data_IF_139483798698
#
_entry.id   IF_139483798698
#
_cell.length_a   1.000
_cell.length_b   1.000
_cell.length_c   1.000
_cell.angle_alpha   90.00
_cell.angle_beta   90.00
_cell.angle_gamma   90.00
#
_symmetry.space_group_name_H-M   'P 1'
#
loop_
_entity.id
_entity.type
_entity.pdbx_description
1 polymer ?
#
# COMPACT_ATOMS: atom_id res chain seq x y z
N UNK A 1 8.44 26.42 -47.16
CA UNK A 1 8.53 25.11 -46.27
C UNK A 1 8.53 25.05 -44.95
N UNK A 2 7.69 25.59 -44.27
CA UNK A 2 7.83 26.02 -42.86
C UNK A 2 7.02 24.64 -42.13
N UNK A 3 5.88 24.41 -42.98
CA UNK A 3 4.76 23.52 -41.86
C UNK A 3 4.88 21.90 -42.08
N UNK A 4 6.03 21.56 -42.38
CA UNK A 4 6.46 19.85 -42.36
C UNK A 4 7.07 20.07 -40.67
N UNK A 5 7.97 20.97 -40.31
CA UNK A 5 8.82 21.41 -39.36
C UNK A 5 7.35 20.74 -38.11
N UNK A 6 6.89 21.42 -37.85
CA UNK A 6 5.53 22.04 -37.26
C UNK A 6 4.90 20.74 -36.72
N UNK A 7 4.62 19.84 -37.34
CA UNK A 7 3.50 18.71 -37.49
C UNK A 7 4.21 17.65 -36.69
N UNK A 8 5.64 17.13 -36.56
CA UNK A 8 6.51 16.07 -36.53
C UNK A 8 6.93 16.84 -34.87
N UNK A 9 7.05 17.70 -34.51
CA UNK A 9 7.44 18.45 -33.13
C UNK A 9 6.08 18.41 -32.01
N UNK A 10 4.89 18.71 -32.89
CA UNK A 10 3.68 18.34 -32.07
C UNK A 10 3.26 16.72 -32.28
N UNK A 11 3.53 16.03 -33.05
CA UNK A 11 3.47 14.61 -32.64
C UNK A 11 4.62 14.05 -31.42
N UNK A 12 5.66 14.61 -31.65
CA UNK A 12 6.94 14.12 -30.54
C UNK A 12 6.15 14.75 -28.86
N UNK A 13 5.73 15.51 -28.76
CA UNK A 13 5.41 16.12 -27.61
C UNK A 13 3.78 15.49 -27.06
N UNK A 14 3.01 15.34 -27.91
CA UNK A 14 1.81 14.02 -27.81
C UNK A 14 2.19 12.70 -27.31
N UNK A 15 3.26 12.22 -28.20
CA UNK A 15 3.61 11.36 -27.51
C UNK A 15 4.19 11.07 -26.06
N UNK A 16 5.26 11.76 -26.02
CA UNK A 16 5.85 11.85 -24.40
C UNK A 16 4.81 12.40 -23.33
N UNK A 17 3.94 13.25 -23.97
CA UNK A 17 2.68 13.26 -23.00
C UNK A 17 1.90 12.13 -22.71
N UNK A 18 1.59 11.09 -23.50
CA UNK A 18 1.10 9.97 -23.14
C UNK A 18 1.82 9.16 -23.03
N UNK A 19 2.77 8.92 -22.57
CA UNK A 19 4.36 8.09 -21.93
C UNK A 19 4.16 8.92 -20.64
N UNK A 20 4.29 10.21 -20.78
CA UNK A 20 4.52 10.29 -19.26
C UNK A 20 3.08 10.41 -18.26
N UNK A 21 2.04 10.34 -18.74
CA UNK A 21 1.04 9.78 -18.45
C UNK A 21 0.63 8.36 -17.69
N UNK A 22 1.06 7.50 -18.65
CA UNK A 22 0.63 6.15 -18.19
C UNK A 22 1.94 5.42 -17.07
N UNK A 23 3.00 6.45 -16.93
CA UNK A 23 3.88 6.27 -16.29
C UNK A 23 3.56 6.91 -14.73
N UNK A 24 2.94 7.81 -14.96
CA UNK A 24 2.68 8.14 -13.42
C UNK A 24 1.07 7.27 -12.86
N UNK A 25 0.20 7.14 -13.03
CA UNK A 25 -0.61 5.69 -13.60
C UNK A 25 -0.29 4.57 -12.61
N UNK A 26 0.92 3.97 -13.33
CA UNK A 26 1.74 2.81 -12.69
C UNK A 26 2.15 2.87 -11.37
N UNK A 27 2.82 3.77 -10.93
CA UNK A 27 3.28 4.79 -9.72
C UNK A 27 2.25 4.32 -8.73
N UNK A 28 1.28 4.82 -9.14
CA UNK A 28 -0.01 5.16 -7.94
C UNK A 28 -0.71 4.04 -7.90
N UNK A 29 -0.79 2.82 -8.84
CA UNK A 29 -1.26 1.56 -8.27
C UNK A 29 -0.12 0.83 -7.31
N UNK A 30 0.96 0.83 -8.35
CA UNK A 30 2.46 0.10 -7.28
C UNK A 30 2.23 0.15 -5.45
N UNK A 31 1.86 1.55 -5.03
CA UNK A 31 1.84 2.02 -3.63
C UNK A 31 0.86 1.88 -3.49
N UNK A 32 -0.87 1.58 -4.03
CA UNK A 32 -1.69 1.06 -3.30
C UNK A 32 -1.99 -0.21 -2.88
N UNK A 33 -1.33 -1.33 -3.94
CA UNK A 33 -1.05 -2.57 -3.76
C UNK A 33 -0.21 -2.79 -2.96
N UNK A 34 1.26 -2.60 -2.35
CA UNK A 34 1.91 -2.69 -1.85
C UNK A 34 1.53 -2.46 -0.33
N UNK A 35 0.31 -1.23 -0.02
CA UNK A 35 0.15 -1.17 1.35
C UNK A 35 -1.14 -1.70 1.58
N UNK A 36 -2.06 -2.54 1.14
CA UNK A 36 -3.32 -3.15 0.80
C UNK A 36 -2.47 -4.85 1.46
N UNK A 37 -1.47 -5.23 0.39
CA UNK A 37 -1.37 -6.23 0.95
C UNK A 37 -0.44 -6.59 2.49
N UNK A 38 0.10 -5.17 3.09
CA UNK A 38 0.63 -5.19 4.19
C UNK A 38 -0.05 -5.19 5.55
N UNK A 39 -1.37 -4.32 5.51
CA UNK A 39 -2.36 -3.82 6.04
C UNK A 39 -3.28 -5.29 6.32
N UNK A 40 -4.13 -6.25 4.77
CA UNK A 40 -3.63 -7.59 4.86
C UNK A 40 -3.02 -8.55 5.59
N UNK A 41 -1.70 -8.65 5.51
CA UNK A 41 -0.93 -9.77 6.16
C UNK A 41 -1.00 -9.51 7.50
N UNK A 42 -1.18 -8.03 8.35
CA UNK A 42 -1.22 -8.06 9.68
C UNK A 42 -2.79 -8.05 10.64
N UNK A 43 -3.84 -7.96 9.54
CA UNK A 43 -5.33 -8.06 10.18
C UNK A 43 -5.24 -9.57 10.08
N UNK A 44 -4.51 -10.46 9.33
CA UNK A 44 -4.64 -11.85 9.36
C UNK A 44 -3.61 -12.21 10.78
N UNK A 45 -2.75 -11.70 10.86
CA UNK A 45 -1.65 -11.83 12.11
C UNK A 45 -2.32 -11.45 13.05
N UNK A 46 -3.41 -10.70 13.48
CA UNK A 46 -4.51 -10.19 14.43
C UNK A 46 -5.20 -11.26 14.79
N UNK A 47 -6.11 -11.19 13.86
CA UNK A 47 -7.31 -12.29 13.77
C UNK A 47 -6.64 -13.86 14.56
N UNK A 48 -5.19 -13.94 13.43
CA UNK A 48 -4.51 -15.35 14.14
C UNK A 48 -4.43 -14.92 15.83
N UNK A 49 -3.49 -14.02 16.03
CA UNK A 49 -3.37 -14.05 17.75
C UNK A 49 -4.88 -13.90 18.60
N UNK A 50 -5.93 -13.83 18.05
CA UNK A 50 -7.43 -13.36 18.53
C UNK A 50 -7.65 -14.98 18.78
N UNK A 51 -7.61 -15.95 18.20
CA UNK A 51 -8.23 -16.81 18.15
C UNK A 51 -7.35 -18.02 18.47
N UNK A 52 -5.75 -18.02 19.00
CA UNK A 52 -5.25 -18.71 19.66
C UNK A 52 -4.96 -18.61 20.97
N UNK A 53 -5.42 -16.91 21.19
CA UNK A 53 -5.77 -16.53 22.63
C UNK A 53 -6.72 -16.03 23.48
N UNK A 54 -7.77 -17.16 23.25
CA UNK A 54 -8.99 -17.38 23.53
C UNK A 54 -10.09 -16.24 23.37
N UNK A 55 -9.79 -15.93 22.37
CA UNK A 55 -10.25 -14.28 21.74
C UNK A 55 -9.42 -12.98 22.71
N UNK A 56 -8.57 -13.04 22.92
CA UNK A 56 -7.43 -11.94 23.33
C UNK A 56 -6.73 -11.02 22.46
N UNK A 57 -7.49 -9.78 22.23
CA UNK A 57 -6.36 -8.62 21.12
C UNK A 57 -5.15 -9.05 21.48
N UNK A 58 -3.99 -8.37 20.50
CA UNK A 58 -2.95 -7.82 20.71
C UNK A 58 -2.72 -6.38 21.52
N UNK A 59 -2.39 -6.04 22.28
CA UNK A 59 -2.16 -4.49 22.76
C UNK A 59 -1.37 -3.95 22.01
N UNK A 60 -0.30 -4.36 21.35
CA UNK A 60 0.62 -3.94 20.79
C UNK A 60 1.35 -4.61 19.08
N UNK A 61 1.77 -4.02 18.16
CA UNK A 61 1.90 -4.88 16.99
C UNK A 61 3.19 -6.19 17.12
N UNK A 62 4.27 -5.78 17.87
CA UNK A 62 5.40 -6.83 18.84
C UNK A 62 4.95 -8.00 19.37
N UNK A 63 3.31 -8.32 19.88
CA UNK A 63 2.37 -9.43 20.73
C UNK A 63 2.81 -10.11 19.01
N UNK A 64 2.52 -9.54 17.61
CA UNK A 64 2.33 -10.43 16.52
C UNK A 64 3.52 -11.46 16.17
N UNK A 65 4.80 -10.50 16.45
CA UNK A 65 6.34 -10.78 16.12
C UNK A 65 6.76 -11.97 17.21
N UNK A 66 7.49 -13.00 17.09
CA UNK A 66 7.98 -13.39 15.14
C UNK A 66 6.62 -14.47 15.00
N UNK A 67 5.61 -14.63 15.80
CA UNK A 67 4.68 -15.86 15.64
C UNK A 67 3.46 -15.92 15.03
N UNK A 68 3.32 -14.95 14.26
CA UNK A 68 2.19 -14.57 13.27
C UNK A 68 2.55 -13.48 12.22
N UNK A 69 3.78 -12.67 12.88
CA UNK A 69 4.56 -11.92 11.56
C UNK A 69 5.82 -11.94 11.74
N UNK A 70 6.74 -11.83 10.48
CA UNK A 70 8.09 -12.02 10.79
C UNK A 70 8.77 -10.86 11.01
N UNK A 71 8.09 -9.64 10.98
CA UNK A 71 8.50 -7.99 11.18
C UNK A 71 7.20 -7.07 11.73
N UNK A 72 7.50 -6.77 11.93
CA UNK A 72 6.19 -5.26 12.27
C UNK A 72 6.45 -4.62 10.83
N UNK A 73 5.80 -3.87 10.10
CA UNK A 73 5.89 -2.99 8.90
C UNK A 73 5.94 -1.70 9.32
N UNK A 74 6.79 -0.67 8.97
CA UNK A 74 7.09 0.38 9.44
C UNK A 74 5.86 1.53 8.87
N UNK A 75 5.44 2.14 9.84
CA UNK A 75 4.61 2.80 9.44
C UNK A 75 3.34 2.62 9.81
N UNK A 76 3.03 1.23 10.48
CA UNK A 76 1.60 0.66 11.11
C UNK A 76 1.62 0.85 12.41
N UNK A 77 0.16 1.41 12.61
CA UNK A 77 -0.30 0.75 14.39
C UNK A 77 -1.30 0.56 14.64
N UNK A 78 -1.60 -0.23 15.59
CA UNK A 78 -2.77 -0.36 16.14
C UNK A 78 -3.79 0.84 16.50
N UNK A 79 -4.83 0.35 15.96
CA UNK A 79 -6.11 1.32 16.37
C UNK A 79 -6.85 0.65 17.26
N UNK A 80 -6.50 0.82 18.65
CA UNK A 80 -7.61 0.28 19.49
C UNK A 80 -8.20 1.08 20.26
N UNK A 81 -8.98 1.93 19.45
CA UNK A 81 -9.85 2.97 19.50
C UNK A 81 -10.77 1.71 18.44
N UNK A 82 -10.78 1.05 18.32
CA UNK A 82 -11.45 0.68 17.00
C UNK A 82 -12.27 -0.79 18.00
N UNK A 83 -13.37 -1.61 17.78
CA UNK A 83 -14.22 -2.09 18.67
C UNK A 83 -13.46 -3.32 18.11
N UNK A 84 -13.05 -3.55 16.97
CA UNK A 84 -12.78 -4.71 15.98
C UNK A 84 -11.22 -4.99 15.24
N UNK A 85 -10.56 -4.12 16.67
CA UNK A 85 -8.74 -4.12 16.08
C UNK A 85 -8.53 -3.59 14.77
N UNK A 86 -8.22 -2.64 14.45
CA UNK A 86 -7.65 -2.24 13.03
C UNK A 86 -6.39 -1.90 13.01
N UNK A 87 -5.73 -2.24 11.88
CA UNK A 87 -4.41 -1.35 11.72
C UNK A 87 -4.43 0.12 11.00
N UNK A 88 -4.07 0.82 11.28
CA UNK A 88 -4.00 1.99 10.55
C UNK A 88 -2.52 2.45 10.43
N UNK A 89 -2.30 3.47 9.34
CA UNK A 89 -1.30 4.20 9.53
C UNK A 89 -1.00 5.31 10.43
N UNK A 90 0.35 5.04 11.27
CA UNK A 90 0.66 6.35 11.71
C UNK A 90 1.83 7.42 10.86
#
# INVERSE_FOLDING_TARGET
>A
MKVLSIIGSIFLVVLALVYFIDSHDRYGQAINIQQDNTTQAIDKAIKKYHFENDGQWPNILEDLVPNYLPAIPEGYCLDTANPDLKVTDC
#
